data_IF_723525184563
#
_entry.id   IF_723525184563
#
_cell.length_a   1.000
_cell.length_b   1.000
_cell.length_c   1.000
_cell.angle_alpha   90.00
_cell.angle_beta   90.00
_cell.angle_gamma   90.00
#
_symmetry.space_group_name_H-M   'P 1'
#
loop_
_entity.id
_entity.type
_entity.pdbx_description
1 polymer ?
#
# COMPACT_ATOMS: atom_id res chain seq x y z
N UNK A 1 -22.73 -63.18 14.65
CA UNK A 1 -21.92 -63.11 15.30
C UNK A 1 -21.59 -61.82 15.84
N UNK A 2 -21.96 -61.36 17.01
CA UNK A 2 -21.87 -60.31 17.38
C UNK A 2 -20.30 -59.87 17.60
N UNK A 3 -19.91 -58.86 16.71
CA UNK A 3 -18.36 -58.16 16.74
C UNK A 3 -18.11 -57.48 17.61
N UNK A 4 -17.41 -57.63 19.13
CA UNK A 4 -16.90 -57.19 20.24
C UNK A 4 -15.45 -56.45 20.04
N UNK A 5 -16.12 -55.30 19.02
CA UNK A 5 -14.58 -54.62 19.01
C UNK A 5 -15.06 -53.13 18.80
N UNK A 6 -14.36 -51.82 18.98
CA UNK A 6 -15.04 -50.87 18.28
C UNK A 6 -15.10 -50.81 16.45
N UNK A 7 -15.80 -50.20 15.88
CA UNK A 7 -15.08 -50.05 14.48
C UNK A 7 -14.42 -49.33 13.77
N UNK A 8 -13.57 -49.44 12.91
CA UNK A 8 -12.55 -49.09 12.49
C UNK A 8 -12.87 -47.51 11.57
N UNK A 9 -12.45 -46.25 12.35
CA UNK A 9 -12.39 -45.27 12.05
C UNK A 9 -11.64 -44.46 10.87
N UNK A 10 -10.68 -45.42 10.35
CA UNK A 10 -9.73 -45.41 9.08
C UNK A 10 -9.07 -46.36 8.88
N UNK A 11 -9.70 -47.41 8.06
CA UNK A 11 -8.83 -48.35 7.26
C UNK A 11 -9.89 -49.56 6.73
N UNK A 12 -10.01 -50.30 5.61
CA UNK A 12 -10.28 -51.68 5.05
C UNK A 12 -9.62 -52.57 5.82
N UNK A 13 -10.15 -53.55 6.65
CA UNK A 13 -9.21 -54.78 6.67
C UNK A 13 -9.80 -55.81 5.34
N UNK A 14 -8.88 -55.53 4.36
CA UNK A 14 -9.39 -56.18 3.27
C UNK A 14 -8.68 -57.49 3.06
N UNK A 15 -9.15 -58.50 2.64
CA UNK A 15 -8.41 -60.12 2.19
C UNK A 15 -8.53 -60.01 0.74
N UNK A 16 -7.82 -60.69 0.35
CA UNK A 16 -7.62 -61.00 -1.02
C UNK A 16 -7.84 -63.08 -0.91
N UNK A 17 -7.74 -63.58 -2.09
CA UNK A 17 -7.98 -65.03 -1.86
C UNK A 17 -7.02 -65.24 -3.86
N UNK A 18 -6.35 -66.47 -3.82
CA UNK A 18 -6.03 -66.87 -4.82
C UNK A 18 -5.84 -68.51 -4.83
N UNK A 19 -4.98 -68.92 -5.73
CA UNK A 19 -5.29 -70.51 -5.93
C UNK A 19 -3.89 -70.84 -6.67
N UNK A 20 -3.16 -71.74 -6.03
CA UNK A 20 -1.93 -71.84 -6.90
C UNK A 20 -1.72 -72.95 -7.96
N UNK A 21 -1.23 -72.71 -9.03
CA UNK A 21 -1.59 -73.54 -10.35
C UNK A 21 -0.14 -74.44 -10.18
N UNK A 22 0.65 -74.29 -9.32
CA UNK A 22 1.91 -75.33 -9.46
C UNK A 22 3.08 -75.52 -10.49
N UNK A 23 3.12 -74.06 -10.86
CA UNK A 23 3.79 -73.98 -12.25
C UNK A 23 4.79 -72.06 -11.94
N UNK A 24 3.66 -71.24 -11.24
CA UNK A 24 4.48 -70.14 -10.92
C UNK A 24 4.60 -69.13 -9.86
N UNK A 25 5.41 -68.63 -9.51
CA UNK A 25 5.65 -68.00 -7.99
C UNK A 25 4.60 -66.98 -7.70
N UNK A 26 4.03 -66.42 -8.84
CA UNK A 26 2.80 -65.16 -9.00
C UNK A 26 1.81 -65.59 -9.58
N UNK A 27 0.84 -66.29 -8.97
CA UNK A 27 -0.25 -67.21 -9.06
C UNK A 27 -1.82 -66.01 -8.65
N UNK A 28 -1.11 -65.28 -8.30
CA UNK A 28 -2.08 -63.87 -8.02
C UNK A 28 -1.38 -62.73 -8.60
N UNK A 29 -2.14 -62.14 -10.27
CA UNK A 29 -1.45 -61.82 -11.29
C UNK A 29 -1.13 -60.28 -10.59
N UNK A 30 -2.28 -59.74 -10.06
CA UNK A 30 -1.86 -58.40 -8.96
C UNK A 30 -2.46 -58.77 -7.22
N UNK A 31 -1.97 -57.84 -6.40
CA UNK A 31 -2.88 -57.46 -5.28
C UNK A 31 -3.98 -56.45 -5.16
N UNK A 32 -4.93 -56.44 -4.61
CA UNK A 32 -5.76 -55.78 -4.69
C UNK A 32 -5.51 -54.32 -4.23
N UNK A 33 -4.55 -54.14 -3.64
CA UNK A 33 -3.75 -52.85 -2.51
C UNK A 33 -2.28 -52.66 -3.17
N UNK A 34 -1.70 -52.14 -2.99
CA UNK A 34 -0.31 -51.46 -2.64
C UNK A 34 0.20 -51.64 -1.39
N UNK A 35 1.44 -52.81 -1.05
CA UNK A 35 1.64 -52.76 -0.23
C UNK A 35 3.03 -52.07 -0.28
N UNK A 36 3.87 -51.70 1.17
CA UNK A 36 4.92 -50.96 1.25
C UNK A 36 6.36 -51.94 1.61
N UNK A 37 6.10 -53.28 1.73
CA UNK A 37 6.83 -54.25 2.19
C UNK A 37 6.08 -55.69 2.35
N UNK A 38 6.53 -56.61 2.04
CA UNK A 38 6.13 -58.20 3.00
C UNK A 38 6.08 -58.41 4.13
N UNK A 39 6.15 -57.75 5.17
CA UNK A 39 5.37 -57.56 6.51
C UNK A 39 4.31 -56.71 6.36
N UNK A 40 3.78 -56.41 5.63
CA UNK A 40 2.50 -55.12 5.88
C UNK A 40 1.40 -56.22 5.43
N UNK A 41 1.90 -57.66 4.86
CA UNK A 41 0.42 -58.55 4.98
C UNK A 41 1.06 -59.73 5.42
N UNK A 42 -0.17 -60.78 5.88
CA UNK A 42 0.13 -61.77 6.23
C UNK A 42 -0.64 -63.33 4.85
N UNK A 43 0.26 -63.99 4.36
CA UNK A 43 0.38 -64.78 3.48
C UNK A 43 -0.36 -66.34 4.25
N UNK A 44 -1.22 -67.19 3.71
CA UNK A 44 -1.87 -68.34 4.04
C UNK A 44 -1.67 -69.18 2.61
N UNK A 45 -0.93 -69.98 2.87
CA UNK A 45 -1.22 -71.57 1.68
C UNK A 45 -1.88 -72.87 2.65
N UNK A 46 -3.00 -73.21 2.24
CA UNK A 46 -4.07 -73.67 2.96
C UNK A 46 -4.17 -73.75 4.47
N UNK A 47 -4.47 -72.31 4.76
CA UNK A 47 -4.34 -72.15 6.04
C UNK A 47 -2.89 -72.54 6.33
N UNK A 48 -1.74 -72.67 6.43
CA UNK A 48 -0.19 -72.46 7.14
C UNK A 48 -0.02 -71.02 6.75
N UNK A 49 0.46 -70.43 7.87
CA UNK A 49 0.97 -69.07 7.82
C UNK A 49 2.61 -69.01 6.89
N UNK A 50 2.61 -68.09 5.93
CA UNK A 50 3.92 -68.23 5.54
C UNK A 50 4.94 -66.91 6.21
N UNK A 51 6.30 -67.18 6.28
CA UNK A 51 6.80 -66.05 6.68
C UNK A 51 7.32 -65.44 5.83
N UNK A 52 6.91 -63.55 5.96
CA UNK A 52 7.70 -62.69 5.00
C UNK A 52 9.06 -62.95 4.55
N UNK A 53 10.08 -62.66 3.87
CA UNK A 53 11.10 -62.08 3.06
C UNK A 53 11.10 -63.65 2.81
N UNK A 54 11.04 -64.81 3.64
CA UNK A 54 11.26 -66.06 3.54
C UNK A 54 10.64 -66.95 2.85
N UNK A 55 9.47 -67.27 2.70
CA UNK A 55 8.34 -68.17 2.23
C UNK A 55 7.93 -67.16 1.23
N UNK A 56 7.79 -65.58 0.99
CA UNK A 56 7.23 -65.12 0.01
C UNK A 56 7.79 -63.40 0.00
N UNK A 57 7.96 -63.10 -1.58
CA UNK A 57 8.08 -61.43 -0.92
C UNK A 57 7.43 -60.55 -1.57
N UNK A 58 6.66 -59.18 -1.15
CA UNK A 58 5.78 -58.19 -1.54
C UNK A 58 5.66 -56.42 -1.31
N UNK A 59 5.72 -56.18 -2.95
CA UNK A 59 5.96 -54.82 -2.41
C UNK A 59 5.38 -54.25 -3.75
N UNK A 60 4.92 -53.26 -3.60
CA UNK A 60 3.50 -52.27 -4.46
C UNK A 60 2.65 -53.38 -4.51
N UNK A 61 2.01 -53.59 -6.04
CA UNK A 61 1.05 -55.00 -6.35
C UNK A 61 1.24 -56.79 -6.33
N UNK A 62 2.63 -56.35 -5.98
CA UNK A 62 3.04 -57.82 -6.62
C UNK A 62 3.89 -58.55 -5.41
N UNK A 63 3.11 -60.03 -5.37
CA UNK A 63 3.10 -61.39 -4.26
C UNK A 63 4.12 -62.15 -4.79
N UNK A 64 5.04 -62.41 -4.67
CA UNK A 64 5.66 -63.57 -5.26
C UNK A 64 6.05 -64.11 -3.84
N UNK A 65 6.41 -65.82 -4.39
CA UNK A 65 6.63 -66.74 -3.37
C UNK A 65 8.08 -67.51 -3.74
N UNK A 66 8.38 -68.21 -2.74
CA UNK A 66 9.68 -68.75 -3.06
C UNK A 66 9.73 -69.48 -4.08
N UNK A 67 8.22 -70.36 -3.51
CA UNK A 67 9.00 -71.87 -4.49
C UNK A 67 6.95 -71.57 -5.05
N UNK A 68 6.73 -71.63 -5.75
CA UNK A 68 5.27 -71.78 -6.33
C UNK A 68 4.29 -72.88 -5.59
N UNK A 69 3.27 -72.27 -5.34
CA UNK A 69 2.26 -72.90 -4.55
C UNK A 69 1.75 -74.00 -5.13
N UNK A 70 1.60 -74.93 -4.81
CA UNK A 70 1.38 -75.98 -5.52
C UNK A 70 -0.33 -76.28 -6.00
N UNK A 71 -0.39 -76.68 -7.05
CA UNK A 71 -1.68 -76.99 -7.85
C UNK A 71 -2.84 -77.05 -7.12
N UNK A 72 -3.49 -76.08 -6.78
CA UNK A 72 -5.31 -76.37 -6.06
C UNK A 72 -4.86 -75.61 -4.67
N UNK A 73 -3.64 -75.50 -4.04
CA UNK A 73 -3.65 -74.89 -2.52
C UNK A 73 -4.11 -73.33 -3.17
N UNK A 74 -4.56 -73.24 -1.77
CA UNK A 74 -5.56 -71.99 -1.58
C UNK A 74 -4.77 -70.98 -0.70
N UNK A 75 -4.58 -69.75 -1.49
CA UNK A 75 -4.06 -68.82 -1.09
C UNK A 75 -4.62 -67.72 -0.16
N UNK A 76 -4.54 -67.18 1.08
CA UNK A 76 -5.08 -65.99 1.52
C UNK A 76 -4.20 -64.84 1.98
N UNK A 77 -4.28 -63.92 1.41
CA UNK A 77 -3.56 -62.07 1.72
C UNK A 77 -4.34 -61.89 2.91
N UNK A 78 -4.10 -61.19 3.82
CA UNK A 78 -4.13 -60.40 4.64
C UNK A 78 -3.69 -59.08 4.70
N UNK A 79 -4.42 -58.03 4.39
CA UNK A 79 -3.47 -57.00 4.29
C UNK A 79 -3.75 -55.93 5.96
N UNK A 80 -2.08 -55.91 6.47
CA UNK A 80 -2.04 -55.29 7.73
C UNK A 80 -1.73 -54.03 7.76
N UNK A 81 -0.89 -53.47 6.89
CA UNK A 81 -0.11 -52.52 6.22
C UNK A 81 -0.56 -52.01 5.06
N UNK A 82 -1.71 -51.06 4.58
CA UNK A 82 -1.88 -50.06 3.53
C UNK A 82 -1.09 -49.08 3.42
N UNK A 83 -0.75 -49.10 2.44
CA UNK A 83 -0.43 -47.15 1.83
C UNK A 83 -1.39 -46.43 2.78
N UNK A 84 -1.26 -45.31 3.01
CA UNK A 84 -2.53 -44.64 2.39
C UNK A 84 -2.65 -43.83 1.45
N UNK A 85 -3.15 -43.92 0.90
CA UNK A 85 -3.49 -42.72 0.12
C UNK A 85 -4.56 -42.09 0.49
N UNK A 86 -3.97 -40.76 1.00
CA UNK A 86 -4.59 -39.27 1.47
C UNK A 86 -4.77 -38.97 -0.25
N UNK A 87 -6.00 -39.11 -0.06
CA UNK A 87 -6.88 -38.61 -1.86
C UNK A 87 -6.48 -37.21 -1.59
N UNK A 88 -6.12 -36.58 -2.56
CA UNK A 88 -5.90 -34.89 -2.69
C UNK A 88 -7.32 -34.50 -2.75
N UNK A 89 -8.22 -33.28 -2.02
CA UNK A 89 -9.02 -33.23 -1.87
C UNK A 89 -9.33 -32.69 -3.69
N UNK A 90 -10.42 -33.91 -3.74
CA UNK A 90 -10.79 -33.50 -5.37
C UNK A 90 -11.14 -32.15 -5.30
N UNK A 91 -11.22 -31.32 -6.68
CA UNK A 91 -11.65 -29.95 -7.01
C UNK A 91 -12.68 -29.72 -6.64
N UNK A 92 -12.91 -28.29 -5.77
CA UNK A 92 -13.98 -27.67 -5.26
C UNK A 92 -14.50 -28.55 -3.92
N UNK A 93 -13.87 -29.08 -3.50
CA UNK A 93 -13.80 -29.65 -2.20
C UNK A 93 -14.07 -29.40 -0.71
N UNK A 94 -13.19 -28.05 -1.40
CA UNK A 94 -12.47 -26.95 -0.19
C UNK A 94 -13.57 -25.88 -0.58
N UNK A 95 -14.36 -25.60 0.33
CA UNK A 95 -15.55 -24.58 -0.25
C UNK A 95 -15.44 -23.62 0.70
N UNK A 96 -16.01 -22.21 0.57
CA UNK A 96 -15.42 -21.21 1.73
C UNK A 96 -16.69 -21.50 3.30
N UNK A 97 -17.33 -22.81 2.92
CA UNK A 97 -17.89 -23.44 4.22
C UNK A 97 -17.14 -24.15 4.74
N UNK A 98 -16.13 -24.58 4.13
CA UNK A 98 -14.81 -25.73 5.13
C UNK A 98 -13.54 -24.42 5.30
N UNK A 99 -13.48 -23.06 4.63
CA UNK A 99 -12.96 -21.97 4.72
C UNK A 99 -13.10 -20.55 5.99
N UNK A 100 -14.17 -20.94 6.34
CA UNK A 100 -15.31 -20.13 7.08
C UNK A 100 -14.56 -19.67 8.60
N UNK A 101 -13.71 -19.86 8.47
CA UNK A 101 -13.27 -19.36 10.07
C UNK A 101 -11.47 -19.30 10.45
N UNK A 102 -10.84 -19.88 9.37
CA UNK A 102 -9.31 -19.34 9.40
C UNK A 102 -8.51 -18.70 8.64
N UNK A 103 -9.71 -18.32 7.75
CA UNK A 103 -8.50 -17.28 6.83
C UNK A 103 -8.45 -15.76 7.00
N UNK A 104 -9.60 -14.83 7.46
CA UNK A 104 -9.70 -13.89 7.70
C UNK A 104 -10.51 -13.46 9.07
N UNK A 105 -11.32 -14.39 9.82
CA UNK A 105 -12.01 -13.73 10.59
C UNK A 105 -11.71 -14.11 11.92
N UNK A 106 -10.88 -14.70 12.34
CA UNK A 106 -9.87 -14.84 13.52
C UNK A 106 -9.15 -13.14 13.95
N UNK A 107 -8.31 -12.71 12.72
CA UNK A 107 -7.29 -11.71 12.81
C UNK A 107 -8.57 -10.61 13.28
N UNK A 108 -7.92 -10.30 14.85
CA UNK A 108 -7.90 -8.43 15.38
C UNK A 108 -7.64 -7.52 14.31
N UNK A 109 -7.95 -6.31 14.42
CA UNK A 109 -7.73 -4.96 13.73
C UNK A 109 -6.49 -5.46 12.94
N UNK A 110 -6.03 -5.67 11.76
CA UNK A 110 -4.70 -5.12 11.39
C UNK A 110 -4.60 -3.87 10.99
N UNK A 111 -3.21 -3.39 11.46
CA UNK A 111 -2.88 -2.45 10.90
C UNK A 111 -1.91 -2.60 9.83
N UNK A 112 -2.00 -1.89 8.98
CA UNK A 112 -1.78 -2.06 7.43
C UNK A 112 -0.83 -0.58 7.25
N UNK A 113 0.05 -1.19 6.34
CA UNK A 113 1.01 -0.33 5.90
C UNK A 113 1.45 0.29 4.68
N UNK A 114 1.82 0.98 4.17
CA UNK A 114 2.33 1.23 3.01
C UNK A 114 3.33 -0.10 2.02
N UNK A 115 4.13 -0.42 2.67
CA UNK A 115 4.80 -1.53 2.64
C UNK A 115 4.23 -3.15 2.46
N UNK A 116 3.37 -3.36 3.01
CA UNK A 116 2.45 -4.17 3.39
C UNK A 116 1.58 -4.49 1.72
N UNK A 117 1.69 -5.94 1.76
CA UNK A 117 0.92 -6.51 0.60
C UNK A 117 -0.61 -6.79 0.64
N UNK A 118 -1.91 -6.52 -0.25
CA UNK A 118 -2.98 -7.13 0.03
C UNK A 118 -3.06 -8.17 -1.07
N UNK A 119 -3.65 -9.08 -0.72
CA UNK A 119 -4.34 -10.37 -1.82
C UNK A 119 -5.48 -10.23 -2.33
N UNK A 120 -5.83 -9.32 -3.63
CA UNK A 120 -7.22 -9.79 -4.07
C UNK A 120 -7.39 -10.66 -5.29
N UNK A 121 -8.58 -10.99 -5.76
CA UNK A 121 -8.89 -11.80 -6.61
C UNK A 121 -8.87 -10.82 -7.91
N UNK A 122 -8.49 -11.39 -9.39
CA UNK A 122 -8.10 -10.92 -10.39
C UNK A 122 -9.11 -11.69 -11.06
N UNK A 123 -10.24 -10.96 -11.82
CA UNK A 123 -10.94 -11.56 -12.90
C UNK A 123 -10.73 -11.71 -14.03
N UNK A 124 -9.56 -10.62 -14.63
CA UNK A 124 -9.02 -10.69 -16.08
C UNK A 124 -7.87 -12.39 -16.07
N UNK A 125 -7.28 -12.97 -14.77
CA UNK A 125 -5.80 -13.76 -15.09
C UNK A 125 -6.90 -15.09 -14.21
N UNK A 126 -7.76 -15.73 -14.69
CA UNK A 126 -8.03 -17.46 -14.62
C UNK A 126 -8.44 -17.40 -12.89
N UNK A 127 -8.57 -16.60 -12.59
CA UNK A 127 -8.82 -17.37 -11.12
C UNK A 127 -7.55 -16.99 -10.08
N UNK A 128 -6.45 -16.37 -10.76
CA UNK A 128 -5.08 -16.97 -9.67
C UNK A 128 -5.68 -14.95 -8.88
N UNK A 129 -4.91 -15.82 -6.78
CA UNK A 129 -4.90 -14.49 -6.53
C UNK A 129 -3.56 -13.98 -6.41
N UNK A 130 -4.15 -12.38 -6.72
CA UNK A 130 -2.53 -11.66 -7.33
C UNK A 130 -2.29 -10.78 -5.70
N UNK A 131 -1.01 -10.68 -5.72
CA UNK A 131 -0.25 -9.35 -4.88
C UNK A 131 -0.23 -7.94 -5.29
N UNK A 132 -0.81 -6.99 -4.16
CA UNK A 132 -0.07 -5.72 -5.06
C UNK A 132 0.21 -5.08 -3.66
N UNK A 133 1.15 -4.08 -3.82
CA UNK A 133 1.41 -3.46 -2.69
C UNK A 133 0.26 -2.27 -2.61
N UNK A 134 0.26 -2.57 -0.75
CA UNK A 134 -0.71 -1.07 -0.36
C UNK A 134 -0.62 0.55 -1.15
N UNK A 135 0.54 0.54 -1.41
CA UNK A 135 1.33 1.62 -2.02
C UNK A 135 0.41 1.53 -3.57
N UNK A 136 0.48 0.18 -4.14
CA UNK A 136 0.12 0.06 -5.54
C UNK A 136 -1.30 0.44 -5.60
N UNK A 137 -2.11 0.20 -4.87
CA UNK A 137 -3.42 0.31 -4.48
C UNK A 137 -4.15 1.77 -4.08
N UNK A 138 -3.30 2.25 -3.32
CA UNK A 138 -3.06 3.56 -3.38
C UNK A 138 -2.75 4.72 -4.37
N UNK A 139 -1.71 4.42 -5.12
CA UNK A 139 -1.38 5.28 -6.00
C UNK A 139 -2.27 5.26 -7.21
N UNK A 140 -3.11 3.94 -7.75
CA UNK A 140 -4.41 4.24 -8.21
C UNK A 140 -5.36 4.82 -7.71
N UNK A 141 -5.37 5.51 -6.26
CA UNK A 141 -6.16 6.51 -5.94
C UNK A 141 -5.29 7.69 -6.31
N UNK A 142 -4.04 7.72 -6.83
CA UNK A 142 -2.94 8.47 -7.46
C UNK A 142 -4.44 10.14 -7.87
N UNK A 143 -5.10 11.00 -7.05
CA UNK A 143 -6.29 11.82 -7.31
C UNK A 143 -5.33 13.22 -8.45
N UNK A 144 -6.01 13.14 -9.33
CA UNK A 144 -6.07 13.71 -10.42
C UNK A 144 -6.30 15.19 -9.49
N UNK A 145 -5.40 16.22 -9.64
CA UNK A 145 -5.68 17.57 -8.79
C UNK A 145 -4.66 17.44 -8.00
N UNK A 146 -5.08 18.19 -6.69
CA UNK A 146 -4.04 18.55 -6.06
C UNK A 146 -3.54 17.81 -4.75
N UNK A 147 -2.26 17.28 -4.01
CA UNK A 147 -2.18 16.82 -3.71
C UNK A 147 -1.16 17.09 -2.14
N UNK A 148 -2.17 16.90 -1.40
CA UNK A 148 -1.47 17.32 -0.07
C UNK A 148 0.46 17.24 0.44
N UNK A 149 0.99 18.25 0.72
CA UNK A 149 2.68 17.84 0.88
C UNK A 149 2.78 18.01 2.24
N UNK A 150 1.81 19.02 2.73
CA UNK A 150 2.97 19.16 4.49
C UNK A 150 1.81 20.74 4.77
N UNK A 151 2.14 21.14 6.34
CA UNK A 151 1.02 21.99 6.74
C UNK A 151 1.97 22.27 7.93
N UNK A 152 2.29 23.35 7.95
CA UNK A 152 2.33 23.76 9.11
C UNK A 152 1.69 25.05 10.41
N UNK A 153 1.27 24.80 11.22
CA UNK A 153 0.55 25.98 12.01
C UNK A 153 1.35 26.20 12.69
N UNK A 154 0.56 27.73 13.01
CA UNK A 154 1.70 28.75 13.76
C UNK A 154 0.39 29.31 15.10
N UNK A 155 0.58 28.72 15.90
CA UNK A 155 -0.55 29.07 17.38
C UNK A 155 0.13 29.85 18.34
N UNK A 156 1.20 30.66 18.37
CA UNK A 156 2.56 31.33 19.05
C UNK A 156 3.35 32.13 18.10
N UNK A 157 3.47 33.44 18.26
CA UNK A 157 4.35 34.10 17.81
C UNK A 157 5.56 34.04 17.16
N UNK A 158 5.91 33.94 15.90
CA UNK A 158 6.85 32.59 15.01
C UNK A 158 6.88 33.74 13.56
N UNK A 159 8.88 33.71 13.63
CA UNK A 159 8.97 34.81 12.55
C UNK A 159 8.42 34.36 10.84
N UNK A 160 8.90 32.50 10.74
CA UNK A 160 8.51 32.62 9.06
C UNK A 160 7.64 31.29 9.71
N UNK A 161 6.96 30.89 8.14
CA UNK A 161 6.37 29.65 8.18
C UNK A 161 7.05 29.24 6.88
N UNK A 162 7.81 27.80 7.36
CA UNK A 162 8.94 27.36 6.29
C UNK A 162 8.29 26.28 5.30
N UNK A 163 8.66 26.01 3.67
CA UNK A 163 8.53 25.28 2.94
C UNK A 163 10.15 25.17 2.05
N UNK A 164 11.12 25.16 2.62
CA UNK A 164 11.90 25.52 2.12
C UNK A 164 12.95 24.65 1.11
N UNK A 165 12.65 23.21 1.04
CA UNK A 165 12.69 22.04 0.57
C UNK A 165 11.73 21.54 -0.12
N UNK A 166 10.59 21.76 0.11
CA UNK A 166 9.44 20.86 -0.14
C UNK A 166 9.13 20.45 -1.58
N UNK A 167 9.37 21.39 -2.50
CA UNK A 167 9.11 20.95 -3.94
C UNK A 167 10.64 20.39 -4.18
N UNK A 168 9.95 19.11 -5.03
CA UNK A 168 10.36 17.75 -6.09
C UNK A 168 10.29 17.13 -7.62
N UNK A 169 10.41 16.84 -8.15
CA UNK A 169 10.47 16.70 -9.38
C UNK A 169 9.06 15.43 -9.51
N UNK A 170 8.31 15.14 -8.13
CA UNK A 170 7.13 14.38 -8.30
C UNK A 170 6.10 15.62 -8.88
N UNK A 171 6.09 17.09 -9.15
CA UNK A 171 5.10 17.95 -9.46
C UNK A 171 5.55 19.02 -10.51
N UNK A 172 5.36 19.71 -11.18
CA UNK A 172 5.64 20.34 -12.14
C UNK A 172 5.09 22.08 -11.12
N UNK A 173 3.75 22.06 -10.64
CA UNK A 173 3.44 23.35 -10.06
C UNK A 173 2.83 22.65 -8.56
N UNK A 174 3.31 23.79 -7.97
CA UNK A 174 3.22 23.96 -6.55
C UNK A 174 1.77 25.31 -6.41
N UNK A 175 1.01 25.21 -5.08
CA UNK A 175 -0.24 25.56 -4.57
C UNK A 175 0.32 25.77 -3.00
N UNK A 176 0.40 27.09 -2.40
CA UNK A 176 0.35 26.95 -1.00
C UNK A 176 -0.79 27.75 -0.79
N UNK A 177 -1.42 27.67 0.37
CA UNK A 177 -2.49 28.36 1.08
C UNK A 177 -2.26 29.03 2.59
N UNK A 178 -2.75 30.05 2.71
CA UNK A 178 -3.26 30.86 4.11
C UNK A 178 -4.65 30.71 5.13
N UNK A 179 -4.63 30.35 5.67
CA UNK A 179 -5.74 30.89 6.56
C UNK A 179 -5.50 31.46 8.16
N UNK A 180 -6.10 32.40 7.99
CA UNK A 180 -6.49 34.02 9.48
C UNK A 180 -5.03 33.75 9.86
N UNK A 181 -4.36 34.52 8.87
CA UNK A 181 -2.75 34.23 8.84
C UNK A 181 -2.51 35.77 9.95
N UNK A 182 -2.72 36.31 10.67
CA UNK A 182 -2.53 37.56 11.44
C UNK A 182 -0.82 37.54 11.87
N UNK A 183 -0.83 39.24 11.99
CA UNK A 183 0.65 39.98 12.82
C UNK A 183 0.76 39.83 14.17
N UNK A 184 1.82 39.80 14.51
CA UNK A 184 2.12 40.21 15.81
C UNK A 184 1.94 41.82 15.67
N UNK A 185 2.62 42.43 15.41
CA UNK A 185 2.42 44.01 15.30
C UNK A 185 2.03 44.17 14.48
N UNK A 186 1.18 45.73 14.51
CA UNK A 186 0.21 46.25 13.48
C UNK A 186 0.11 46.38 12.22
N UNK A 187 0.05 46.78 11.02
CA UNK A 187 -0.07 47.29 10.20
C UNK A 187 1.05 46.54 9.32
N UNK A 188 1.13 45.57 9.61
CA UNK A 188 2.60 44.57 8.53
C UNK A 188 1.76 44.06 7.18
N UNK A 189 2.82 44.10 6.38
CA UNK A 189 2.53 43.35 4.74
C UNK A 189 2.53 42.01 5.16
N UNK A 190 2.14 41.29 4.82
CA UNK A 190 2.40 39.52 4.45
C UNK A 190 2.61 39.67 3.35
N UNK A 191 3.83 38.98 3.08
CA UNK A 191 5.08 38.61 2.16
C UNK A 191 5.02 36.79 2.07
N UNK A 192 5.94 36.65 0.92
CA UNK A 192 7.25 35.20 0.69
C UNK A 192 8.19 35.88 0.00
N UNK A 193 9.17 34.59 0.54
CA UNK A 193 10.43 34.27 -0.17
C UNK A 193 10.10 33.20 -1.26
N UNK A 194 10.97 33.19 -2.16
CA UNK A 194 11.16 31.62 -2.47
C UNK A 194 12.53 31.04 -1.79
N UNK A 195 13.02 30.16 -1.77
CA UNK A 195 13.89 29.28 -1.11
C UNK A 195 14.56 28.86 -2.53
N UNK A 196 16.05 28.92 -2.60
CA UNK A 196 17.41 28.08 -3.71
C UNK A 196 18.14 27.20 -2.76
N UNK A 197 18.57 25.86 -2.91
CA UNK A 197 19.20 25.47 -2.16
C UNK A 197 18.91 24.96 -0.95
N UNK A 198 17.36 25.10 -0.13
CA UNK A 198 16.90 25.33 1.26
C UNK A 198 17.24 26.29 1.89
N UNK A 199 17.59 27.80 1.18
CA UNK A 199 17.45 28.73 2.31
C UNK A 199 16.62 29.66 1.16
N UNK A 200 16.02 30.91 1.97
CA UNK A 200 15.15 31.85 1.59
C UNK A 200 16.21 32.77 0.98
N UNK A 201 15.67 33.32 -0.44
CA UNK A 201 16.41 34.12 -1.05
C UNK A 201 15.99 35.59 -0.76
N UNK A 202 16.62 36.66 -1.02
CA UNK A 202 16.60 38.13 -0.79
C UNK A 202 16.88 39.05 -1.79
N UNK A 203 15.81 39.09 -2.30
CA UNK A 203 15.64 40.04 -3.57
C UNK A 203 15.51 39.17 -5.09
N UNK A 204 15.66 39.95 -6.43
CA UNK A 204 15.19 39.75 -7.56
C UNK A 204 13.90 39.45 -7.76
N UNK A 205 13.04 39.84 -7.42
CA UNK A 205 11.57 39.82 -7.44
C UNK A 205 11.01 40.93 -8.57
N UNK A 206 10.41 41.04 -9.62
CA UNK A 206 9.28 41.78 -10.18
C UNK A 206 7.86 41.96 -9.94
N UNK A 207 6.75 42.61 -9.93
CA UNK A 207 5.84 42.44 -9.41
C UNK A 207 4.84 42.90 -10.45
N UNK A 208 3.54 42.83 -10.95
CA UNK A 208 2.21 43.24 -11.23
C UNK A 208 1.44 42.66 -10.19
N UNK A 209 0.74 43.75 -9.43
CA UNK A 209 -0.66 43.06 -8.92
C UNK A 209 -1.54 44.32 -8.38
N UNK A 210 -2.45 44.29 -8.47
CA UNK A 210 -3.58 45.26 -7.52
C UNK A 210 -4.46 44.90 -6.66
N UNK A 211 -4.64 46.08 -5.88
CA UNK A 211 -5.45 45.27 -4.78
C UNK A 211 -7.23 46.57 -4.51
N UNK A 212 -7.99 45.93 -4.43
CA UNK A 212 -9.16 46.44 -4.53
C UNK A 212 -9.78 46.95 -3.01
N UNK A 213 -10.29 48.06 -2.69
CA UNK A 213 -11.42 48.52 -1.87
C UNK A 213 -12.96 49.07 -2.58
N UNK A 214 -14.06 48.70 -1.60
CA UNK A 214 -14.99 49.52 -2.67
C UNK A 214 -14.63 51.28 -2.54
N UNK A 215 -13.75 51.55 -2.26
CA UNK A 215 -13.84 52.89 -2.58
C UNK A 215 -12.35 52.87 -3.81
N UNK A 216 -11.46 52.28 -4.00
CA UNK A 216 -10.18 52.58 -4.85
C UNK A 216 -9.54 51.35 -4.84
N UNK A 217 -8.91 51.43 -5.77
CA UNK A 217 -8.16 50.68 -6.46
C UNK A 217 -7.02 50.62 -6.30
N UNK A 218 -5.79 50.20 -5.77
CA UNK A 218 -4.06 50.45 -5.86
C UNK A 218 -3.43 49.48 -6.62
N UNK A 219 -2.68 50.33 -7.75
CA UNK A 219 -1.57 49.52 -8.88
C UNK A 219 -0.53 49.06 -8.25
N UNK A 220 0.10 48.06 -8.54
CA UNK A 220 1.65 48.19 -7.98
C UNK A 220 1.93 47.48 -8.93
N UNK A 221 2.87 47.97 -10.10
CA UNK A 221 3.71 47.37 -10.66
C UNK A 221 4.86 48.33 -11.31
N UNK A 222 5.79 47.46 -12.06
CA UNK A 222 7.06 48.14 -12.03
C UNK A 222 8.59 47.06 -11.78
N UNK A 223 9.25 46.86 -12.84
CA UNK A 223 10.74 46.16 -13.26
C UNK A 223 11.69 46.45 -11.94
N UNK A 224 11.26 47.18 -10.83
CA UNK A 224 12.19 46.78 -9.96
C UNK A 224 12.44 45.69 -9.21
N UNK A 225 13.53 45.10 -8.48
CA UNK A 225 13.93 44.17 -8.43
C UNK A 225 13.39 44.69 -6.94
N UNK A 226 12.55 43.70 -6.14
CA UNK A 226 12.09 43.60 -4.80
C UNK A 226 13.13 42.77 -3.85
N UNK A 227 13.12 42.93 -2.94
CA UNK A 227 13.45 41.83 -1.94
C UNK A 227 12.60 40.61 -1.28
N UNK A 228 11.30 40.62 -1.18
CA UNK A 228 10.14 40.07 -0.79
C UNK A 228 9.02 39.93 -1.95
N UNK A 229 8.22 39.36 -1.87
CA UNK A 229 6.93 38.73 -2.43
C UNK A 229 6.03 38.93 -1.63
N UNK A 230 5.48 40.06 -1.90
CA UNK A 230 4.04 40.88 -1.11
C UNK A 230 2.79 40.49 -1.23
N UNK A 231 2.47 39.72 -0.68
CA UNK A 231 1.03 38.65 -0.99
C UNK A 231 -0.35 39.75 -0.43
N UNK A 232 0.13 40.92 -0.10
CA UNK A 232 -0.95 42.03 0.16
C UNK A 232 -0.33 43.16 -0.44
N UNK A 233 -1.51 43.89 -1.06
CA UNK A 233 -1.03 45.15 -1.64
C UNK A 233 -1.13 46.51 -0.39
N UNK A 234 -0.73 46.29 0.76
CA UNK A 234 -1.15 46.86 2.05
C UNK A 234 -0.47 46.26 3.02
N UNK A 235 -1.18 47.00 4.21
CA UNK A 235 -0.49 46.46 5.58
C UNK A 235 -1.53 45.72 6.42
N UNK A 236 -1.67 44.51 6.92
CA UNK A 236 -2.98 43.48 7.75
C UNK A 236 -2.89 44.12 8.82
N UNK A 237 -4.18 44.64 9.46
CA UNK A 237 -4.18 45.04 10.61
C UNK A 237 -4.07 43.78 12.28
N UNK A 238 -3.68 44.32 13.20
CA UNK A 238 -3.55 43.46 14.19
C UNK A 238 -4.90 43.44 15.35
N UNK A 239 -5.77 44.36 15.52
CA UNK A 239 -6.33 45.34 16.31
C UNK A 239 -7.76 44.18 16.88
N UNK A 240 -7.64 43.26 16.72
CA UNK A 240 -8.93 42.49 16.71
C UNK A 240 -8.57 40.98 16.04
N UNK A 241 -9.19 39.79 16.34
CA UNK A 241 -9.07 38.85 15.60
C UNK A 241 -9.65 38.85 14.17
N UNK A 242 -10.46 39.84 13.79
CA UNK A 242 -11.25 39.93 12.15
C UNK A 242 -9.96 40.27 11.49
N UNK A 243 -9.00 40.96 11.93
CA UNK A 243 -7.40 41.54 11.52
C UNK A 243 -6.55 40.60 10.97
N UNK A 244 -7.00 39.72 9.71
CA UNK A 244 -5.69 39.10 9.21
C UNK A 244 -6.10 38.89 7.77
N UNK A 245 -5.17 38.01 7.29
CA UNK A 245 -5.11 37.48 5.77
C UNK A 245 -5.81 36.28 5.46
N UNK A 246 -6.04 35.76 4.45
CA UNK A 246 -6.53 34.36 3.83
C UNK A 246 -6.13 34.62 2.27
N UNK A 247 -5.99 33.17 1.93
CA UNK A 247 -5.48 33.32 0.35
C UNK A 247 -4.94 32.25 -0.11
N UNK A 248 -4.20 32.03 -1.12
CA UNK A 248 -3.73 31.35 -2.11
C UNK A 248 -2.45 31.92 -2.96
N UNK A 249 -1.30 30.78 -2.74
CA UNK A 249 0.02 31.26 -4.19
C UNK A 249 0.23 30.18 -5.00
N UNK A 250 -0.11 30.20 -6.59
CA UNK A 250 0.59 29.25 -7.22
C UNK A 250 2.15 29.66 -7.60
N UNK A 251 2.76 28.66 -7.80
CA UNK A 251 4.39 28.04 -8.18
C UNK A 251 4.33 27.41 -9.49
N UNK A 252 4.47 27.71 -10.26
CA UNK A 252 4.45 27.46 -11.46
C UNK A 252 6.29 26.58 -12.29
N UNK A 253 6.44 25.68 -12.49
CA UNK A 253 7.71 24.91 -12.97
C UNK A 253 8.62 24.91 -12.17
N UNK A 254 9.06 25.71 -10.34
CA UNK A 254 9.73 25.89 -9.56
C UNK A 254 10.71 25.45 -9.84
N UNK A 255 11.42 24.04 -10.45
CA UNK A 255 13.14 23.10 -10.48
C UNK A 255 13.58 23.55 -12.05
N UNK A 256 12.89 24.24 -12.49
CA UNK A 256 13.90 25.05 -13.56
C UNK A 256 15.32 26.20 -13.49
N UNK A 257 16.08 26.38 -14.08
CA UNK A 257 16.63 27.27 -14.07
C UNK A 257 16.48 27.95 -14.73
N UNK A 258 15.15 28.89 -15.52
CA UNK A 258 14.68 30.02 -15.94
C UNK A 258 13.77 30.84 -15.19
N UNK A 259 13.27 31.73 -15.81
CA UNK A 259 12.82 33.12 -14.43
C UNK A 259 11.30 32.29 -13.95
N UNK A 260 11.15 31.82 -12.69
CA UNK A 260 9.84 31.40 -11.92
C UNK A 260 8.70 32.44 -11.92
N UNK A 261 7.69 32.12 -12.58
CA UNK A 261 6.15 32.83 -12.22
C UNK A 261 5.20 32.03 -11.06
N UNK A 262 5.12 33.01 -10.20
CA UNK A 262 4.32 32.92 -9.17
C UNK A 262 3.14 34.09 -9.43
N UNK A 263 2.28 33.20 -9.31
CA UNK A 263 0.23 34.12 -9.52
C UNK A 263 -0.19 33.64 -7.63
N UNK A 264 -1.24 34.84 -7.38
CA UNK A 264 -1.89 34.93 -6.18
C UNK A 264 -2.77 35.59 -5.77
N UNK A 265 -4.22 35.01 -4.99
CA UNK A 265 -5.23 35.92 -4.61
C UNK A 265 -4.94 35.69 -3.21
N UNK A 266 -5.59 36.90 -2.70
CA UNK A 266 -5.53 37.05 -1.03
C UNK A 266 -6.40 38.07 -0.81
N UNK A 267 -7.42 37.60 0.21
CA UNK A 267 -7.58 39.31 0.75
C UNK A 267 -7.17 38.95 2.20
N UNK A 268 -7.56 40.68 3.03
CA UNK A 268 -6.94 40.74 4.08
C UNK A 268 -7.81 42.21 4.62
N UNK A 269 -8.20 41.96 5.79
CA UNK A 269 -8.50 43.57 6.87
C UNK A 269 -7.40 44.24 7.37
N UNK A 270 -7.35 45.86 6.77
CA UNK A 270 -5.98 46.23 7.40
C UNK A 270 -6.80 47.04 8.87
N UNK A 271 -5.81 47.70 8.96
CA UNK A 271 -6.26 48.44 10.39
C UNK A 271 -6.70 49.29 10.70
N UNK A 272 -7.80 49.70 9.68
CA UNK A 272 -9.12 50.37 9.36
C UNK A 272 -10.04 49.65 9.54
N UNK A 273 -10.10 48.12 9.78
CA UNK A 273 -11.01 47.65 9.02
C UNK A 273 -11.45 47.36 7.55
N UNK A 274 -10.83 47.73 6.79
CA UNK A 274 -11.33 47.50 5.26
C UNK A 274 -11.17 45.71 4.69
N UNK A 275 -11.84 45.52 4.08
CA UNK A 275 -11.46 44.34 3.19
C UNK A 275 -10.78 44.54 1.80
N UNK A 276 -9.57 44.06 1.68
CA UNK A 276 -8.71 44.33 0.57
C UNK A 276 -9.11 43.14 -0.19
N UNK A 277 -9.00 42.98 -1.31
CA UNK A 277 -8.46 41.92 -2.13
C UNK A 277 -8.00 42.26 -3.01
N UNK A 278 -6.88 41.80 -3.40
CA UNK A 278 -5.55 41.41 -3.81
C UNK A 278 -5.46 40.03 -5.20
N UNK A 279 -5.23 40.61 -6.39
CA UNK A 279 -4.34 39.73 -7.38
C UNK A 279 -3.36 40.34 -7.86
N UNK A 280 -2.50 39.21 -7.97
CA UNK A 280 -0.89 39.53 -8.63
C UNK A 280 -0.27 38.57 -8.89
N UNK A 281 1.04 38.64 -9.65
CA UNK A 281 1.89 38.19 -10.35
C UNK A 281 2.95 38.31 -10.23
N UNK A 282 4.23 37.58 -9.68
CA UNK A 282 5.33 38.33 -9.73
C UNK A 282 6.55 37.22 -10.64
N UNK A 283 7.21 37.34 -10.73
CA UNK A 283 8.49 36.47 -11.78
C UNK A 283 9.73 37.04 -10.63
N UNK A 284 10.53 35.66 -10.33
CA UNK A 284 11.57 35.48 -10.23
C UNK A 284 12.59 35.30 -10.97
N UNK A 285 13.25 36.74 -11.40
CA UNK A 285 13.89 37.01 -12.70
C UNK A 285 15.22 36.13 -12.95
N UNK A 286 15.99 35.81 -11.91
CA UNK A 286 17.69 35.98 -11.74
C UNK A 286 17.47 34.03 -11.05
N UNK A 287 17.14 33.48 -11.58
CA UNK A 287 17.44 31.57 -11.22
C UNK A 287 18.00 31.44 -11.84
N UNK A 288 19.46 31.34 -12.13
CA UNK A 288 20.57 30.46 -12.22
C UNK A 288 20.25 29.04 -11.49
N UNK A 289 19.38 29.00 -10.68
CA UNK A 289 19.56 27.54 -9.75
C UNK A 289 17.97 27.21 -9.61
N UNK A 290 17.55 25.92 -9.49
CA UNK A 290 16.08 25.58 -9.12
C UNK A 290 15.31 26.53 -8.01
N UNK A 291 13.97 26.69 -7.62
CA UNK A 291 13.66 26.80 -6.46
C UNK A 291 12.91 26.02 -5.80
N UNK A 292 13.40 25.68 -4.55
CA UNK A 292 13.64 24.20 -3.93
C UNK A 292 12.39 24.33 -2.99
N UNK A 293 11.62 25.68 -3.06
CA UNK A 293 10.66 26.07 -1.71
C UNK A 293 10.41 27.42 -1.68
N UNK A 294 9.42 27.59 -0.55
CA UNK A 294 8.82 28.71 -0.07
C UNK A 294 9.24 28.95 1.35
N UNK A 295 9.06 30.56 1.84
CA UNK A 295 9.07 30.68 2.90
C UNK A 295 8.37 31.61 3.42
N UNK A 296 6.63 31.58 4.32
CA UNK A 296 6.05 33.02 4.32
C UNK A 296 6.48 33.98 5.38
N UNK A 297 5.83 35.21 5.86
CA UNK A 297 6.64 36.11 6.75
C UNK A 297 5.86 37.00 6.42
N UNK A 298 5.60 38.07 7.91
CA UNK A 298 5.30 39.37 7.72
C UNK A 298 6.57 40.15 7.44
N UNK A 299 6.92 41.43 6.38
CA UNK A 299 7.95 42.23 6.26
C UNK A 299 8.70 42.70 7.62
N UNK A 300 8.27 43.12 8.16
CA UNK A 300 8.53 43.26 9.75
C UNK A 300 7.87 41.86 10.91
N UNK A 301 8.20 41.99 12.02
CA UNK A 301 7.78 41.34 12.51
C UNK A 301 7.29 40.01 12.67
N UNK A 302 6.88 39.04 13.50
CA UNK A 302 6.26 38.15 13.68
C UNK A 302 4.81 37.34 13.47
N UNK A 303 4.80 36.14 12.68
CA UNK A 303 3.25 35.57 12.10
C UNK A 303 2.63 35.39 14.17
N UNK A 304 1.33 36.09 14.60
CA UNK A 304 0.87 35.48 15.93
C UNK A 304 0.36 34.22 15.55
N UNK A 305 -0.37 34.11 14.14
CA UNK A 305 -1.37 32.87 14.93
C UNK A 305 -1.30 32.48 12.91
N UNK A 306 -1.90 31.60 12.21
CA UNK A 306 -2.20 31.06 10.65
C UNK A 306 -1.45 29.69 10.46
N UNK A 307 -2.46 29.41 9.70
CA UNK A 307 -2.38 27.79 9.46
C UNK A 307 -1.80 27.70 7.54
N UNK A 308 -0.90 26.85 7.16
CA UNK A 308 -0.22 27.22 6.18
C UNK A 308 -0.08 25.43 5.40
N UNK A 309 -0.71 25.70 4.10
CA UNK A 309 -0.39 24.33 3.42
C UNK A 309 -0.29 24.08 2.48
N UNK A 310 0.50 23.08 1.82
CA UNK A 310 1.40 23.04 0.58
C UNK A 310 1.00 21.72 0.02
N UNK A 311 0.61 22.40 -1.34
CA UNK A 311 0.24 21.35 -2.19
C UNK A 311 0.88 21.08 -3.58
N UNK A 312 0.90 19.44 -3.85
CA UNK A 312 1.96 19.62 -5.71
C UNK A 312 0.16 19.33 -6.78
N UNK A 313 0.52 19.85 -7.93
CA UNK A 313 -0.49 19.71 -9.07
C UNK A 313 -0.18 18.63 -9.10
N UNK A 314 -0.69 17.39 -9.47
CA UNK A 314 -0.61 15.90 -10.11
C UNK A 314 -0.42 16.11 -11.56
N UNK A 315 0.85 15.36 -12.21
CA UNK A 315 0.94 15.59 -13.46
C UNK A 315 0.25 14.62 -14.60
N UNK A 316 -0.50 15.44 -15.28
CA UNK A 316 -1.07 15.06 -16.71
C UNK A 316 -0.35 13.97 -17.46
#
# INVERSE_FOLDING_TARGET
MPYIGTDINYGNLAKQTGTGDGADTTPIAALTYTVPSSESILVFLDGVCQVPSTDFTATGTTLTFTTAPANGVAILVMFLGRSLDIGTPADNTVDETKLKDALIGDFSDVTVTAADTFLYGDATDSGNTKKDTVQGILDLAGSAGLNFISRVPITSSTATADFLTSFSSTYDNYMATWDICQPVDDNEPFCMKVAQGGSAVTGGYDRGQVGYTEAAATAHGGGAAHDLVYLTAGNVGNASVEEHTSGTVWIFNPLHTAPTSITHLTSFINASTNIVVVAGAWVMKSNSTAVTGIQFLYESGNILIGNFTLYGLAKS
#
